data_IF_778849344698
#
_entry.id   IF_778849344698
#
_cell.length_a   1.000
_cell.length_b   1.000
_cell.length_c   1.000
_cell.angle_alpha   90.00
_cell.angle_beta   90.00
_cell.angle_gamma   90.00
#
_symmetry.space_group_name_H-M   'P 1'
#
loop_
_entity.id
_entity.type
_entity.pdbx_description
1 polymer ?
#
# COMPACT_ATOMS: atom_id res chain seq x y z
N UNK A 1 37.30 -3.09 -11.15
CA UNK A 1 36.44 -3.86 -10.32
C UNK A 1 35.26 -3.87 -11.32
N UNK A 2 35.20 -5.30 -11.79
CA UNK A 2 34.07 -5.16 -12.60
C UNK A 2 32.44 -4.41 -12.45
N UNK A 3 31.64 -3.82 -12.64
CA UNK A 3 30.53 -3.51 -12.80
C UNK A 3 29.57 -4.52 -12.25
N UNK A 4 29.51 -5.19 -11.18
CA UNK A 4 28.52 -6.31 -10.25
C UNK A 4 27.23 -5.81 -11.23
N UNK A 5 26.69 -6.04 -12.22
CA UNK A 5 25.36 -6.17 -12.76
C UNK A 5 24.21 -6.38 -11.82
N UNK A 6 23.37 -5.61 -11.31
CA UNK A 6 22.23 -5.29 -10.00
C UNK A 6 21.79 -6.71 -10.50
N UNK A 7 21.09 -7.53 -9.17
CA UNK A 7 19.86 -8.60 -9.53
C UNK A 7 18.71 -8.31 -10.26
N UNK A 8 18.00 -9.33 -10.96
CA UNK A 8 17.32 -8.72 -11.07
C UNK A 8 16.07 -9.42 -10.12
N UNK A 9 15.05 -8.72 -10.21
CA UNK A 9 13.77 -9.04 -9.41
C UNK A 9 13.25 -10.08 -10.19
N UNK A 10 11.74 -10.71 -9.37
CA UNK A 10 11.21 -12.18 -9.91
C UNK A 10 9.89 -11.87 -9.38
N UNK A 11 8.92 -12.42 -10.06
CA UNK A 11 7.64 -12.83 -9.83
C UNK A 11 8.01 -13.67 -8.25
N UNK A 12 7.11 -13.04 -6.96
CA UNK A 12 7.09 -13.07 -5.86
C UNK A 12 5.77 -14.67 -5.67
N UNK A 13 4.85 -14.67 -6.12
CA UNK A 13 3.48 -15.32 -6.48
C UNK A 13 3.02 -15.39 -5.16
N UNK A 14 2.51 -16.65 -4.91
CA UNK A 14 2.08 -16.64 -3.52
C UNK A 14 2.44 -16.39 -2.05
N UNK A 15 3.83 -16.03 -2.14
CA UNK A 15 4.66 -16.59 -1.01
C UNK A 15 3.92 -15.04 -0.31
N UNK A 16 3.83 -15.02 0.97
CA UNK A 16 3.84 -13.62 1.78
C UNK A 16 4.78 -12.92 1.32
N UNK A 17 4.25 -11.59 1.03
CA UNK A 17 5.28 -10.53 0.41
C UNK A 17 5.01 -9.42 1.54
N UNK A 18 6.19 -8.50 1.35
CA UNK A 18 6.01 -7.33 2.37
C UNK A 18 7.24 -6.41 1.37
N UNK A 19 6.07 -5.12 1.30
CA UNK A 19 6.56 -4.06 0.26
C UNK A 19 6.92 -2.97 1.05
N UNK A 20 8.34 -2.44 0.80
CA UNK A 20 9.52 -1.60 1.33
C UNK A 20 9.65 -0.23 0.39
N UNK A 21 8.75 0.16 0.35
CA UNK A 21 8.64 1.32 -0.62
C UNK A 21 9.77 2.47 0.54
N UNK A 22 10.03 3.03 -0.50
CA UNK A 22 11.55 4.18 0.10
C UNK A 22 11.56 5.49 -0.81
N UNK A 23 10.47 6.51 -0.25
CA UNK A 23 10.77 8.07 -0.86
C UNK A 23 11.89 8.63 -0.90
N UNK A 24 12.85 8.00 -0.16
CA UNK A 24 13.96 8.74 0.46
C UNK A 24 15.73 8.27 -0.66
N UNK A 25 14.96 7.18 -1.47
CA UNK A 25 16.09 6.55 -2.06
C UNK A 25 17.20 5.48 -1.14
N UNK A 26 17.48 5.86 0.49
CA UNK A 26 18.64 5.47 0.81
C UNK A 26 17.91 4.20 2.20
N UNK A 27 16.96 4.02 1.91
CA UNK A 27 16.26 3.08 3.39
C UNK A 27 16.37 1.96 3.15
N UNK A 28 16.70 1.44 1.85
CA UNK A 28 16.56 -0.03 1.79
C UNK A 28 17.63 -0.73 2.88
N UNK A 29 19.11 -0.17 3.28
CA UNK A 29 19.66 -0.93 3.87
C UNK A 29 18.87 -1.12 5.71
N UNK A 30 18.21 -0.31 6.28
CA UNK A 30 17.23 -0.84 7.53
C UNK A 30 16.19 -1.79 6.96
N UNK A 31 15.68 -1.63 5.33
CA UNK A 31 14.54 -2.71 5.46
C UNK A 31 15.55 -3.73 5.06
N UNK A 32 16.64 -4.23 4.84
CA UNK A 32 17.20 -5.80 5.14
C UNK A 32 17.65 -5.53 6.17
N UNK A 33 17.49 -4.78 7.02
CA UNK A 33 18.49 -5.55 8.75
C UNK A 33 17.16 -6.05 9.05
N UNK A 34 15.82 -5.67 8.85
CA UNK A 34 14.68 -5.98 9.14
C UNK A 34 14.30 -7.38 8.75
N UNK A 35 14.17 -7.37 7.29
CA UNK A 35 13.71 -8.88 7.08
C UNK A 35 15.34 -10.05 7.24
N UNK A 36 16.37 -9.31 7.38
CA UNK A 36 17.35 -10.16 8.21
C UNK A 36 16.79 -11.31 9.83
N UNK A 37 16.40 -9.94 10.56
CA UNK A 37 15.98 -9.64 11.66
C UNK A 37 14.61 -10.89 12.08
N UNK A 38 14.00 -10.70 11.49
CA UNK A 38 12.35 -11.20 11.65
C UNK A 38 11.39 -11.42 10.28
N UNK A 39 12.19 -11.48 9.29
CA UNK A 39 11.59 -11.75 7.83
C UNK A 39 11.24 -13.03 6.93
N UNK A 40 11.58 -14.40 8.31
CA UNK A 40 11.60 -15.42 7.69
C UNK A 40 10.23 -15.65 7.44
N UNK A 41 9.68 -16.37 6.49
CA UNK A 41 9.18 -17.02 5.39
C UNK A 41 7.97 -15.75 4.61
N UNK A 42 8.34 -14.63 4.67
CA UNK A 42 8.41 -13.45 4.03
C UNK A 42 8.95 -13.09 2.61
N UNK A 43 8.92 -12.79 1.70
CA UNK A 43 9.48 -12.02 0.83
C UNK A 43 9.33 -10.24 0.33
N UNK A 44 10.49 -10.05 0.49
CA UNK A 44 10.35 -8.63 0.61
C UNK A 44 10.24 -8.16 -1.03
N UNK A 45 9.54 -6.90 -1.18
CA UNK A 45 9.69 -5.75 -2.34
C UNK A 45 10.19 -4.86 -2.09
N UNK A 46 11.52 -4.72 -2.39
CA UNK A 46 12.31 -3.55 -2.13
C UNK A 46 11.88 -2.12 -2.82
N UNK A 47 12.02 -2.18 -4.40
CA UNK A 47 11.86 -1.28 -5.21
C UNK A 47 10.06 -1.51 -5.36
N UNK A 48 9.60 -0.12 -4.43
CA UNK A 48 8.55 -0.03 -4.84
C UNK A 48 7.93 1.49 -4.91
N UNK A 49 7.59 1.76 -5.41
CA UNK A 49 7.03 3.23 -5.64
C UNK A 49 5.69 3.25 -6.31
N UNK A 50 4.91 4.22 -6.19
CA UNK A 50 3.63 4.74 -6.81
C UNK A 50 4.07 5.88 -8.20
N UNK A 51 3.56 5.83 -9.19
CA UNK A 51 3.71 6.92 -10.03
C UNK A 51 3.48 8.13 -9.19
N UNK A 52 2.48 8.43 -8.40
CA UNK A 52 2.49 9.68 -7.66
C UNK A 52 3.73 9.85 -6.87
N UNK A 53 4.11 9.06 -6.24
CA UNK A 53 5.19 9.75 -5.52
C UNK A 53 6.34 9.61 -6.26
N UNK A 54 6.83 9.02 -7.18
CA UNK A 54 7.67 9.86 -8.19
C UNK A 54 7.89 10.69 -8.57
N UNK A 55 6.51 11.32 -8.85
CA UNK A 55 6.02 12.48 -9.03
C UNK A 55 6.62 13.84 -8.22
N UNK A 56 6.15 13.56 -6.94
CA UNK A 56 6.11 14.50 -5.87
C UNK A 56 7.45 14.15 -5.01
N UNK A 57 8.30 13.19 -5.60
CA UNK A 57 9.75 13.13 -5.13
C UNK A 57 10.74 13.44 -6.48
N UNK A 58 10.23 13.69 -7.13
CA UNK A 58 11.09 14.14 -8.13
C UNK A 58 12.25 12.96 -9.06
N UNK A 59 11.96 11.67 -8.12
CA UNK A 59 12.03 10.25 -8.65
C UNK A 59 11.76 9.89 -9.64
N UNK A 60 12.22 8.89 -10.52
CA UNK A 60 11.99 7.90 -11.88
C UNK A 60 11.95 6.47 -11.71
N UNK A 61 11.48 5.77 -12.47
CA UNK A 61 11.52 4.19 -11.94
C UNK A 61 12.87 3.65 -12.17
N UNK A 62 13.98 3.94 -12.84
CA UNK A 62 15.28 4.07 -12.84
C UNK A 62 15.63 3.88 -11.68
N UNK A 63 15.34 5.31 -10.91
CA UNK A 63 16.07 5.31 -9.57
C UNK A 63 15.60 5.09 -8.24
N UNK A 64 14.18 4.56 -8.47
CA UNK A 64 13.38 3.61 -7.52
C UNK A 64 14.32 2.65 -7.57
N UNK A 65 14.69 1.56 -8.93
CA UNK A 65 15.04 0.47 -9.20
C UNK A 65 16.35 0.10 -8.91
N UNK A 66 17.19 1.11 -9.15
CA UNK A 66 18.47 0.76 -8.76
C UNK A 66 18.65 1.39 -7.60
N UNK A 67 18.20 2.75 -6.60
CA UNK A 67 18.81 2.59 -5.44
C UNK A 67 18.42 1.53 -4.06
N UNK A 68 17.39 0.70 -4.56
CA UNK A 68 16.44 -0.51 -3.85
C UNK A 68 17.53 -1.54 -3.97
N UNK A 69 18.15 -2.05 -5.43
CA UNK A 69 18.75 -3.25 -5.88
C UNK A 69 20.16 -2.95 -5.34
N UNK A 70 20.89 -2.00 -5.61
CA UNK A 70 21.50 -1.51 -4.99
C UNK A 70 22.18 -1.58 -3.34
N UNK A 71 20.79 -0.32 -2.63
CA UNK A 71 20.76 -0.75 -1.38
C UNK A 71 20.88 -2.17 -0.77
N UNK A 72 20.18 -3.39 -1.37
CA UNK A 72 19.75 -4.86 -0.95
C UNK A 72 21.20 -5.49 -1.29
N UNK A 73 22.39 -4.71 -2.32
CA UNK A 73 23.53 -5.57 -2.14
C UNK A 73 24.39 -5.20 -1.28
N UNK A 74 24.22 -3.25 -1.00
CA UNK A 74 25.58 -3.10 -0.09
C UNK A 74 24.78 -4.06 1.54
N UNK A 75 23.87 -3.63 1.78
CA UNK A 75 23.40 -4.08 3.02
C UNK A 75 23.56 -6.03 3.08
N UNK A 76 23.93 -6.71 2.11
CA UNK A 76 24.27 -8.37 2.35
C UNK A 76 23.18 -9.05 1.99
N UNK A 77 22.05 -8.62 1.23
CA UNK A 77 21.01 -9.63 1.08
C UNK A 77 20.85 -10.29 -0.07
N UNK A 78 20.82 -12.19 -0.01
CA UNK A 78 21.33 -12.73 -0.60
C UNK A 78 20.14 -13.47 -1.34
N UNK A 79 18.91 -12.73 -0.85
CA UNK A 79 17.38 -13.52 -0.96
C UNK A 79 16.95 -13.17 -2.58
N UNK A 80 15.64 -13.37 -2.76
CA UNK A 80 15.16 -12.86 -3.62
C UNK A 80 14.30 -11.69 -3.32
N UNK A 81 14.03 -10.42 -3.98
CA UNK A 81 13.13 -9.88 -4.07
C UNK A 81 11.72 -9.48 -5.57
N UNK A 82 10.95 -8.77 -4.94
CA UNK A 82 10.16 -8.88 -6.46
C UNK A 82 10.27 -7.24 -6.34
N UNK A 83 9.67 -6.57 -7.41
CA UNK A 83 9.68 -5.28 -8.11
C UNK A 83 8.23 -4.28 -8.22
N UNK A 84 7.49 -3.53 -7.21
CA UNK A 84 6.15 -3.10 -7.42
C UNK A 84 6.43 -1.98 -7.79
N UNK A 85 5.35 -1.93 -9.29
CA UNK A 85 5.30 -1.02 -9.72
C UNK A 85 3.69 0.03 -9.15
N UNK A 86 3.67 0.14 -8.48
CA UNK A 86 2.78 0.51 -7.56
C UNK A 86 1.70 1.52 -8.05
N UNK A 87 -0.11 1.28 -7.86
CA UNK A 87 -1.00 2.56 -9.12
C UNK A 87 -0.44 2.88 -9.75
N UNK A 88 -0.77 1.69 -11.01
CA UNK A 88 -0.50 2.66 -12.40
C UNK A 88 -2.09 2.58 -12.86
N UNK A 89 -1.92 3.93 -13.48
CA UNK A 89 -3.41 3.62 -14.03
C UNK A 89 -3.43 3.47 -15.64
N UNK A 90 -2.40 4.11 -16.21
CA UNK A 90 -2.34 4.50 -17.79
C UNK A 90 -0.99 3.39 -18.42
N UNK A 91 -1.21 3.28 -19.79
CA UNK A 91 -0.15 2.59 -20.27
C UNK A 91 0.90 2.72 -20.21
N UNK A 92 1.43 4.15 -20.58
CA UNK A 92 2.28 4.95 -20.45
C UNK A 92 3.17 4.68 -18.78
N UNK A 93 2.27 4.54 -17.82
CA UNK A 93 3.00 4.12 -17.09
C UNK A 93 3.58 2.51 -16.62
N UNK A 94 2.71 1.74 -17.85
CA UNK A 94 3.38 0.20 -17.62
C UNK A 94 4.20 0.49 -18.54
N UNK A 95 4.49 1.00 -19.51
CA UNK A 95 6.05 1.15 -20.77
C UNK A 95 7.16 1.81 -19.89
N UNK A 96 7.08 2.75 -19.06
CA UNK A 96 7.97 3.15 -18.27
C UNK A 96 8.52 2.14 -17.24
N UNK A 97 7.57 1.87 -16.35
CA UNK A 97 7.96 0.68 -15.55
C UNK A 97 8.61 -0.48 -15.91
N UNK A 98 8.17 -1.13 -17.06
CA UNK A 98 7.86 -2.56 -17.55
C UNK A 98 9.74 -2.27 -18.29
N UNK A 99 9.65 -0.97 -18.84
CA UNK A 99 11.44 -0.85 -19.76
C UNK A 99 12.68 -1.18 -18.40
N UNK A 100 12.32 -0.68 -17.01
CA UNK A 100 13.27 -0.61 -16.32
C UNK A 100 13.30 -2.25 -15.21
N UNK A 101 11.99 -3.24 -15.71
CA UNK A 101 12.09 -4.12 -15.33
C UNK A 101 11.80 -5.03 -13.91
N UNK A 102 10.92 -3.66 -13.30
CA UNK A 102 9.08 -4.37 -12.53
C UNK A 102 8.68 -5.46 -13.11
N UNK A 103 8.17 -6.37 -11.80
CA UNK A 103 7.44 -7.40 -12.00
C UNK A 103 6.33 -7.51 -11.29
N UNK A 104 6.09 -6.98 -10.55
CA UNK A 104 5.19 -6.86 -10.08
C UNK A 104 4.43 -5.50 -10.43
N UNK A 105 2.78 -5.35 -10.93
CA UNK A 105 2.09 -4.50 -11.42
C UNK A 105 0.81 -4.44 -10.51
N UNK A 106 0.77 -2.97 -10.20
CA UNK A 106 -0.21 -2.56 -9.41
C UNK A 106 -1.77 -2.01 -10.12
N UNK A 107 -2.89 -2.58 -10.41
CA UNK A 107 -3.04 -1.60 -11.90
C UNK A 107 -4.31 -1.21 -10.50
N UNK A 108 -4.96 0.39 -10.67
CA UNK A 108 -5.68 1.42 -9.99
C UNK A 108 -6.60 1.71 -10.23
N UNK A 109 -7.43 1.41 -10.65
CA UNK A 109 -8.73 1.90 -12.01
C UNK A 109 -9.39 2.98 -10.62
N UNK A 110 -9.33 3.56 -9.72
CA UNK A 110 -10.19 4.11 -9.02
C UNK A 110 -10.87 5.91 -9.51
N UNK A 111 -10.23 6.32 -11.04
CA UNK A 111 -10.70 6.84 -11.61
C UNK A 111 -12.21 7.10 -11.98
N UNK A 112 -12.16 5.17 -12.34
CA UNK A 112 -13.53 5.06 -13.45
C UNK A 112 -14.76 3.94 -12.13
N UNK A 113 -14.34 4.52 -10.72
CA UNK A 113 -15.32 4.15 -9.56
C UNK A 113 -16.32 5.21 -9.42
N UNK A 114 -17.50 4.64 -9.33
CA UNK A 114 -18.33 5.31 -8.94
C UNK A 114 -18.78 4.89 -7.53
N UNK A 115 -18.48 5.59 -6.72
CA UNK A 115 -18.32 5.23 -5.02
C UNK A 115 -19.70 6.19 -4.46
N UNK A 116 -20.49 6.92 -5.20
CA UNK A 116 -21.77 7.07 -5.16
C UNK A 116 -23.05 5.89 -5.01
N UNK A 117 -22.64 5.05 -5.46
CA UNK A 117 -23.37 3.77 -6.05
C UNK A 117 -23.96 3.14 -5.05
N UNK A 118 -23.09 3.18 -3.70
CA UNK A 118 -23.67 2.37 -2.55
C UNK A 118 -24.74 3.43 -1.99
N UNK A 119 -25.18 4.93 -2.08
CA UNK A 119 -25.98 5.26 -1.52
C UNK A 119 -26.83 5.68 -2.32
N UNK A 120 -26.99 5.15 -3.69
CA UNK A 120 -28.50 5.46 -5.00
C UNK A 120 -29.55 4.19 -4.44
N UNK A 121 -30.39 5.18 -4.29
CA UNK A 121 -31.81 4.83 -3.99
C UNK A 121 -32.05 3.50 -5.69
N UNK A 122 -33.24 2.89 -5.33
CA UNK A 122 -33.48 1.69 -6.30
C UNK A 122 -33.69 2.09 -7.83
N UNK A 123 -34.23 3.75 -8.48
CA UNK A 123 -34.88 4.32 -9.04
C UNK A 123 -33.78 4.93 -9.99
N UNK A 124 -32.62 5.49 -8.73
CA UNK A 124 -31.29 5.84 -9.44
C UNK A 124 -30.53 4.96 -9.78
N UNK A 125 -30.34 3.65 -8.96
CA UNK A 125 -29.21 2.67 -9.22
C UNK A 125 -29.69 2.09 -10.65
N UNK A 126 -31.23 1.98 -10.75
CA UNK A 126 -31.52 1.59 -12.00
C UNK A 126 -30.92 2.52 -13.49
N UNK A 127 -31.49 3.52 -13.11
CA UNK A 127 -30.77 4.24 -14.13
C UNK A 127 -29.74 4.36 -14.52
N UNK A 128 -29.02 4.28 -13.68
CA UNK A 128 -27.13 4.54 -14.02
C UNK A 128 -26.63 3.22 -14.10
N UNK A 129 -27.52 2.21 -13.50
CA UNK A 129 -26.81 0.82 -14.46
C UNK A 129 -27.56 0.91 -15.74
N UNK A 130 -28.82 1.23 -16.44
CA UNK A 130 -29.05 1.21 -17.67
C UNK A 130 -28.11 1.91 -18.71
N UNK A 131 -26.97 3.01 -17.94
CA UNK A 131 -25.99 3.80 -18.56
C UNK A 131 -25.07 2.58 -19.37
N UNK A 132 -24.84 2.15 -17.95
CA UNK A 132 -23.73 0.87 -18.01
C UNK A 132 -23.68 -0.82 -19.11
N UNK A 133 -25.13 -0.65 -18.82
CA UNK A 133 -25.42 -2.04 -19.02
C UNK A 133 -24.84 -2.45 -20.47
N UNK A 134 -24.92 -1.99 -21.50
CA UNK A 134 -23.87 -2.49 -22.62
C UNK A 134 -22.52 -2.91 -22.58
N UNK A 135 -21.67 -1.90 -21.51
CA UNK A 135 -20.22 -2.25 -21.12
C UNK A 135 -20.14 -3.20 -20.15
N UNK A 136 -21.02 -4.12 -19.43
CA UNK A 136 -21.05 -4.90 -18.17
C UNK A 136 -21.84 -6.14 -18.70
N UNK A 137 -21.99 -7.25 -19.93
CA UNK A 137 -22.86 -8.08 -20.19
C UNK A 137 -22.50 -9.45 -19.37
N UNK A 138 -21.72 -9.07 -18.04
CA UNK A 138 -21.87 -10.65 -17.24
C UNK A 138 -22.67 -10.17 -15.61
N UNK A 139 -23.61 -9.18 -15.94
CA UNK A 139 -24.11 -9.20 -14.46
C UNK A 139 -25.22 -10.30 -14.76
N UNK A 140 -25.88 -10.71 -15.64
CA UNK A 140 -26.94 -12.18 -15.67
C UNK A 140 -26.40 -13.26 -15.20
N UNK A 141 -24.84 -13.38 -15.67
CA UNK A 141 -23.88 -14.52 -14.91
C UNK A 141 -24.42 -14.68 -13.33
N UNK A 142 -24.62 -13.55 -12.71
CA UNK A 142 -23.90 -13.77 -11.08
C UNK A 142 -25.73 -13.48 -10.54
N UNK A 143 -26.87 -12.97 -11.16
CA UNK A 143 -28.17 -12.50 -10.62
C UNK A 143 -28.74 -13.28 -9.93
N UNK A 144 -29.10 -13.40 -9.27
CA UNK A 144 -29.59 -14.36 -8.40
C UNK A 144 -29.01 -15.94 -7.73
N UNK A 145 -27.83 -15.75 -7.91
CA UNK A 145 -27.18 -16.80 -7.25
C UNK A 145 -27.02 -16.83 -6.22
N UNK A 146 -26.09 -17.78 -5.19
CA UNK A 146 -25.94 -17.60 -3.75
C UNK A 146 -24.45 -18.81 -3.92
N UNK A 147 -23.78 -17.87 -3.63
CA UNK A 147 -22.46 -18.97 -3.14
C UNK A 147 -22.11 -19.32 -1.60
N UNK A 148 -21.99 -20.09 -1.39
CA UNK A 148 -21.65 -20.92 0.65
C UNK A 148 -20.43 -20.68 0.16
N UNK A 149 -19.69 -19.86 1.61
CA UNK A 149 -18.28 -20.35 1.43
C UNK A 149 -17.80 -21.04 2.18
N UNK A 150 -16.59 -21.78 2.64
CA UNK A 150 -17.12 -22.75 3.26
C UNK A 150 -16.38 -22.73 4.37
N UNK A 151 -16.25 -21.74 5.22
CA UNK A 151 -17.16 -21.18 6.30
C UNK A 151 -18.51 -20.85 6.59
N UNK A 152 -19.24 -21.35 5.92
CA UNK A 152 -20.72 -21.00 6.62
C UNK A 152 -21.66 -19.94 5.84
N UNK A 153 -20.77 -18.51 5.88
CA UNK A 153 -20.68 -17.89 5.24
C UNK A 153 -21.84 -17.51 3.89
N UNK A 154 -22.98 -16.91 3.94
CA UNK A 154 -23.23 -16.89 2.32
C UNK A 154 -23.37 -15.67 1.52
N UNK A 155 -22.80 -15.94 0.25
CA UNK A 155 -22.64 -14.32 -0.27
C UNK A 155 -24.58 -14.59 -1.38
N UNK A 156 -24.90 -13.84 -1.33
CA UNK A 156 -26.19 -13.08 -2.18
C UNK A 156 -25.91 -12.62 -3.07
N UNK A 157 -25.87 -13.22 -4.55
CA UNK A 157 -25.50 -12.32 -5.28
C UNK A 157 -26.99 -11.91 -5.95
N UNK A 158 -27.99 -11.08 -5.28
CA UNK A 158 -29.07 -10.56 -5.96
C UNK A 158 -29.13 -9.52 -6.86
N UNK A 159 -30.46 -8.90 -7.24
CA UNK A 159 -30.29 -8.34 -8.60
C UNK A 159 -29.56 -6.82 -7.61
N UNK A 160 -29.69 -6.50 -6.91
CA UNK A 160 -29.39 -5.19 -6.07
C UNK A 160 -27.58 -5.25 -6.05
N UNK A 161 -27.23 -6.23 -5.83
CA UNK A 161 -26.01 -6.42 -5.25
C UNK A 161 -25.30 -6.27 -7.02
N UNK A 162 -25.83 -7.23 -7.65
CA UNK A 162 -25.01 -7.17 -8.93
C UNK A 162 -25.30 -5.91 -9.32
N UNK A 163 -26.36 -4.96 -9.24
CA UNK A 163 -26.85 -3.87 -10.23
C UNK A 163 -25.66 -2.69 -9.25
N UNK A 164 -25.23 -2.80 -8.42
CA UNK A 164 -24.61 -1.96 -7.89
C UNK A 164 -22.92 -2.45 -7.85
N UNK A 165 -22.75 -3.77 -8.14
CA UNK A 165 -21.23 -4.01 -8.45
C UNK A 165 -21.38 -3.38 -9.89
N UNK A 166 -21.79 -3.77 -10.72
CA UNK A 166 -21.94 -3.39 -12.52
C UNK A 166 -21.99 -1.89 -12.66
N UNK A 167 -22.80 -1.02 -11.40
CA UNK A 167 -22.59 0.78 -11.45
C UNK A 167 -21.61 1.18 -10.91
N UNK A 168 -20.78 0.67 -10.23
CA UNK A 168 -19.40 1.20 -8.96
C UNK A 168 -18.18 0.36 -9.57
N UNK A 169 -18.39 -0.58 -10.16
CA UNK A 169 -16.98 -1.35 -11.02
C UNK A 169 -17.18 -0.94 -12.47
N UNK A 170 -18.19 -1.57 -12.71
CA UNK A 170 -17.76 -2.05 -14.12
C UNK A 170 -17.12 -1.13 -15.34
N UNK A 171 -16.89 0.12 -15.01
CA UNK A 171 -16.20 0.74 -16.32
C UNK A 171 -14.90 0.64 -15.80
N UNK A 172 -14.68 0.30 -14.02
CA UNK A 172 -13.17 0.33 -13.60
C UNK A 172 -13.00 -1.27 -13.77
N UNK A 173 -13.35 -2.12 -13.77
CA UNK A 173 -12.67 -3.73 -14.11
C UNK A 173 -12.44 -3.54 -15.96
N UNK A 174 -13.34 -3.06 -16.45
CA UNK A 174 -13.09 -2.58 -17.68
C UNK A 174 -11.63 -1.86 -18.32
N UNK A 175 -11.29 -1.06 -17.72
CA UNK A 175 -10.17 -0.80 -17.49
C UNK A 175 -9.41 -1.34 -17.00
N UNK A 176 -9.21 -1.83 -15.95
CA UNK A 176 -8.06 -2.58 -14.98
C UNK A 176 -7.81 -4.18 -16.13
N UNK A 177 -8.88 -4.56 -17.05
CA UNK A 177 -8.53 -5.70 -18.08
C UNK A 177 -7.78 -5.19 -19.17
N UNK A 178 -8.10 -4.01 -19.46
CA UNK A 178 -7.41 -3.26 -20.83
C UNK A 178 -5.72 -3.18 -20.32
N UNK A 179 -5.47 -3.01 -19.18
CA UNK A 179 -4.63 -2.60 -18.64
C UNK A 179 -3.59 -4.02 -18.64
N UNK A 180 -4.45 -5.24 -17.57
CA UNK A 180 -3.88 -6.26 -17.93
C UNK A 180 -3.37 -6.96 -19.46
N UNK A 181 -4.30 -6.61 -20.19
CA UNK A 181 -3.51 -6.99 -21.40
C UNK A 181 -2.85 -7.10 -21.88
N UNK A 182 -2.55 -4.96 -21.84
CA UNK A 182 -1.62 -4.34 -22.26
C UNK A 182 0.29 -4.46 -21.25
N UNK A 183 0.03 -5.34 -20.21
CA UNK A 183 0.94 -5.51 -19.26
C UNK A 183 1.37 -7.12 -20.05
N UNK A 184 0.59 -7.81 -20.18
CA UNK A 184 0.73 -8.93 -20.55
C UNK A 184 1.28 -9.04 -22.38
N UNK A 185 0.95 -7.96 -22.57
CA UNK A 185 1.77 -8.00 -24.40
C UNK A 185 2.71 -7.20 -24.01
N UNK A 186 2.90 -6.38 -23.33
CA UNK A 186 4.70 -5.41 -23.00
C UNK A 186 5.71 -6.64 -22.58
N UNK A 187 5.31 -6.80 -21.87
CA UNK A 187 6.16 -8.13 -21.22
C UNK A 187 6.02 -9.57 -21.31
N UNK A 188 5.36 -9.63 -22.29
CA UNK A 188 4.84 -11.00 -23.57
C UNK A 188 5.97 -10.91 -24.60
N UNK A 189 6.34 -9.73 -25.24
CA UNK A 189 7.06 -9.25 -25.85
C UNK A 189 8.97 -8.76 -25.68
N UNK A 190 8.79 -8.82 -24.42
CA UNK A 190 10.32 -8.80 -23.71
C UNK A 190 10.38 -10.10 -23.31
N UNK A 191 9.99 -10.90 -23.07
CA UNK A 191 10.19 -12.70 -22.84
C UNK A 191 10.23 -12.59 -20.96
N UNK A 192 9.57 -11.81 -20.13
CA UNK A 192 9.47 -11.60 -19.10
C UNK A 192 8.62 -12.19 -18.36
N UNK A 193 8.24 -12.36 -17.04
CA UNK A 193 7.57 -12.81 -16.21
C UNK A 193 7.08 -11.81 -15.63
N UNK A 194 5.40 -11.64 -15.30
CA UNK A 194 4.88 -10.31 -14.51
C UNK A 194 4.28 -11.03 -13.59
N UNK A 195 3.42 -10.75 -12.56
CA UNK A 195 1.97 -10.51 -11.74
C UNK A 195 1.93 -9.07 -11.67
N UNK A 196 0.20 -9.60 -11.23
CA UNK A 196 -0.94 -8.05 -11.66
C UNK A 196 -1.56 -8.24 -9.89
N UNK A 197 -1.73 -7.27 -9.25
CA UNK A 197 -2.29 -7.02 -8.24
C UNK A 197 -3.57 -5.73 -8.88
N UNK A 198 -4.72 -5.84 -8.22
CA UNK A 198 -6.01 -5.40 -8.81
C UNK A 198 -6.29 -4.36 -7.17
N UNK A 199 -6.10 -3.43 -7.32
CA UNK A 199 -6.24 -2.00 -6.15
C UNK A 199 -7.69 -1.66 -6.16
N UNK A 200 -8.95 -1.96 -5.26
CA UNK A 200 -10.35 -1.36 -5.50
C UNK A 200 -10.22 -0.83 -3.85
N UNK A 201 -9.26 -0.60 -3.33
CA UNK A 201 -9.48 -0.18 -1.96
C UNK A 201 -9.11 1.32 -1.53
N UNK A 202 -9.31 2.39 -2.88
CA UNK A 202 -9.41 3.78 -2.78
C UNK A 202 -11.13 4.36 -3.23
N UNK A 203 -11.52 2.96 -2.21
CA UNK A 203 -13.18 3.73 -1.96
C UNK A 203 -13.73 4.32 -0.62
N UNK A 204 -14.87 5.11 -0.40
CA UNK A 204 -15.18 5.59 0.92
C UNK A 204 -15.73 4.48 1.94
N UNK A 205 -16.30 3.35 0.85
CA UNK A 205 -17.52 2.28 1.40
C UNK A 205 -16.71 1.24 1.36
N UNK A 206 -16.55 0.37 2.19
CA UNK A 206 -15.78 -1.47 2.46
C UNK A 206 -16.60 -2.13 0.84
N UNK A 207 -15.53 -2.69 0.49
CA UNK A 207 -15.72 -3.46 -0.58
C UNK A 207 -16.58 -5.03 0.09
N UNK A 208 -17.91 -4.77 -0.92
CA UNK A 208 -18.61 -5.55 -0.23
C UNK A 208 -18.38 -7.41 -0.29
N UNK A 209 -18.56 -8.62 -0.36
CA UNK A 209 -18.92 -10.17 -0.53
C UNK A 209 -19.03 -10.44 -1.72
N UNK A 210 -19.84 -9.49 -2.66
CA UNK A 210 -20.72 -9.87 -3.57
C UNK A 210 -19.36 -8.78 -4.57
N UNK A 211 -19.13 -7.34 -4.37
CA UNK A 211 -18.36 -7.22 -5.10
C UNK A 211 -17.15 -7.91 -5.50
N UNK A 212 -16.43 -7.99 -4.11
CA UNK A 212 -15.53 -9.17 -4.35
C UNK A 212 -15.44 -10.67 -4.97
N UNK A 213 -15.86 -11.27 -4.82
CA UNK A 213 -16.70 -12.27 -5.36
C UNK A 213 -16.35 -12.20 -7.08
N UNK A 214 -17.70 -11.04 -7.65
CA UNK A 214 -17.65 -10.72 -8.94
C UNK A 214 -16.50 -10.11 -9.45
N UNK A 215 -15.73 -9.46 -8.78
CA UNK A 215 -14.16 -8.09 -9.57
C UNK A 215 -13.60 -9.33 -9.41
N UNK A 216 -13.18 -10.56 -8.87
CA UNK A 216 -12.13 -11.48 -8.97
C UNK A 216 -12.04 -12.59 -9.81
N UNK A 217 -13.71 -12.98 -10.07
CA UNK A 217 -14.13 -13.96 -10.82
C UNK A 217 -14.09 -13.37 -12.44
N UNK A 218 -14.27 -12.29 -12.63
CA UNK A 218 -14.31 -11.32 -13.80
C UNK A 218 -12.43 -11.51 -14.33
N UNK A 219 -11.83 -11.03 -13.43
CA UNK A 219 -10.41 -10.72 -13.80
C UNK A 219 -10.06 -12.16 -14.13
N UNK A 220 -10.47 -13.09 -13.42
CA UNK A 220 -9.60 -14.56 -13.38
C UNK A 220 -10.54 -15.42 -14.78
N UNK A 221 -11.84 -14.72 -14.71
CA UNK A 221 -12.23 -15.28 -16.84
C UNK A 221 -11.76 -14.98 -17.47
N UNK A 222 -10.96 -13.54 -17.39
CA UNK A 222 -10.33 -12.36 -18.84
C UNK A 222 -9.49 -13.03 -18.22
N UNK A 223 -8.52 -13.90 -17.61
CA UNK A 223 -7.15 -14.20 -17.95
C UNK A 223 -6.00 -13.29 -17.76
N UNK A 224 -6.44 -12.29 -16.44
CA UNK A 224 -5.92 -11.87 -15.77
C UNK A 224 -4.86 -12.59 -15.21
N UNK A 225 -3.46 -12.20 -15.00
CA UNK A 225 -2.68 -13.24 -14.07
C UNK A 225 -2.42 -12.86 -12.80
N UNK A 226 -3.70 -12.60 -11.66
CA UNK A 226 -4.19 -11.84 -10.82
C UNK A 226 -3.42 -12.69 -9.48
N UNK A 227 -2.48 -12.20 -8.96
CA UNK A 227 -1.52 -12.78 -7.38
C UNK A 227 -2.17 -12.05 -6.32
N UNK A 228 -2.96 -10.86 -6.23
CA UNK A 228 -3.39 -10.43 -5.19
C UNK A 228 -4.38 -9.56 -5.34
N UNK A 229 -4.93 -9.18 -5.10
CA UNK A 229 -6.64 -8.39 -4.44
C UNK A 229 -6.29 -7.15 -3.11
N UNK A 230 -6.52 -5.95 -3.73
CA UNK A 230 -6.49 -5.14 -2.50
C UNK A 230 -8.00 -4.91 -2.25
N UNK A 231 -8.90 -5.35 -1.49
CA UNK A 231 -10.12 -5.09 -1.04
C UNK A 231 -9.96 -3.41 0.12
N UNK A 232 -10.77 -3.00 0.01
CA UNK A 232 -11.33 -1.77 0.88
C UNK A 232 -12.42 -2.36 2.05
N UNK A 233 -11.26 -2.86 3.30
CA UNK A 233 -11.75 -3.37 4.38
C UNK A 233 -12.56 -2.38 4.99
N UNK A 234 -12.99 -3.12 5.98
CA UNK A 234 -13.80 -2.39 7.33
C UNK A 234 -13.26 -2.25 7.86
N UNK A 235 -13.36 -0.44 8.68
CA UNK A 235 -12.82 0.18 9.36
C UNK A 235 -11.93 1.28 8.61
N UNK A 236 -10.73 2.06 9.56
CA UNK A 236 -9.97 2.63 8.71
C UNK A 236 -8.48 2.77 8.63
N UNK A 237 -7.97 2.63 7.08
CA UNK A 237 -6.46 2.43 7.36
C UNK A 237 -5.72 3.89 6.73
N UNK A 238 -5.90 5.06 7.66
CA UNK A 238 -5.23 6.24 7.62
C UNK A 238 -4.00 6.07 7.43
N UNK A 239 -3.48 6.79 6.95
CA UNK A 239 -1.65 6.67 6.46
C UNK A 239 -0.79 7.32 8.04
N UNK A 240 -0.13 6.56 8.61
CA UNK A 240 0.76 7.17 9.14
C UNK A 240 0.76 7.11 10.90
N UNK A 241 -0.50 5.74 11.34
CA UNK A 241 -1.51 5.64 12.23
C UNK A 241 -1.67 3.89 12.03
N UNK A 242 -2.00 3.18 13.32
CA UNK A 242 -2.68 2.15 13.70
C UNK A 242 -4.24 1.58 12.98
N UNK A 243 -4.69 0.67 12.47
CA UNK A 243 -5.98 0.54 12.55
C UNK A 243 -6.93 1.29 13.28
N UNK A 244 -8.25 1.82 12.85
CA UNK A 244 -9.12 2.30 13.63
C UNK A 244 -10.29 1.33 13.36
N UNK A 245 -11.11 1.24 14.46
CA UNK A 245 -12.40 0.23 14.32
C UNK A 245 -12.13 -1.06 15.06
N UNK A 246 -13.57 -1.86 14.96
CA UNK A 246 -14.01 -3.24 15.80
C UNK A 246 -12.57 -4.22 15.24
N UNK A 247 -12.04 -4.28 15.79
CA UNK A 247 -10.81 -5.73 15.59
C UNK A 247 -11.41 -6.79 15.35
N UNK A 248 -12.71 -7.12 15.77
CA UNK A 248 -13.34 -8.37 16.10
C UNK A 248 -14.52 -8.67 14.87
N UNK A 249 -15.08 -7.51 14.70
CA UNK A 249 -15.86 -6.98 12.64
C UNK A 249 -14.74 -7.20 12.02
N UNK A 250 -13.73 -6.64 12.03
CA UNK A 250 -12.63 -6.97 11.09
C UNK A 250 -12.01 -8.73 10.73
N UNK A 251 -11.67 -9.11 11.99
CA UNK A 251 -11.36 -11.11 12.07
C UNK A 251 -12.58 -11.74 10.95
N UNK A 252 -13.95 -11.19 11.56
CA UNK A 252 -14.86 -11.81 10.45
C UNK A 252 -14.98 -11.30 9.19
N UNK A 253 -14.28 -10.13 8.73
CA UNK A 253 -14.59 -9.66 7.13
C UNK A 253 -13.26 -10.12 6.33
N UNK A 254 -12.09 -10.62 6.78
CA UNK A 254 -11.03 -10.83 6.90
C UNK A 254 -10.90 -12.17 6.42
N UNK A 255 -11.66 -13.39 7.45
CA UNK A 255 -11.53 -14.26 7.06
C UNK A 255 -12.82 -14.69 5.91
N UNK A 256 -13.51 -14.09 5.93
CA UNK A 256 -14.89 -14.13 4.56
C UNK A 256 -13.90 -14.11 3.51
N UNK A 257 -13.48 -12.71 3.29
CA UNK A 257 -12.19 -12.35 2.36
C UNK A 257 -11.75 -13.08 1.53
N UNK A 258 -10.62 -14.15 2.56
CA UNK A 258 -10.01 -14.84 2.46
C UNK A 258 -10.30 -16.24 1.95
N UNK A 259 -11.52 -16.44 2.40
CA UNK A 259 -12.21 -17.90 1.50
C UNK A 259 -12.93 -17.60 0.45
N UNK A 260 -13.48 -16.01 0.12
CA UNK A 260 -13.23 -15.91 -1.71
C UNK A 260 -12.40 -15.75 -2.43
N UNK A 261 -10.92 -15.83 -2.17
CA UNK A 261 -9.51 -15.44 -2.64
C UNK A 261 -9.25 -16.94 -2.21
N UNK A 262 -9.51 -18.15 -1.97
CA UNK A 262 -8.80 -19.65 -1.37
C UNK A 262 -10.11 -20.10 -2.75
N UNK A 263 -11.51 -19.72 -2.56
CA UNK A 263 -12.32 -20.42 -3.33
C UNK A 263 -12.64 -20.40 -4.95
N UNK A 264 -12.29 -18.89 -5.87
CA UNK A 264 -11.88 -18.54 -6.92
C UNK A 264 -10.08 -18.33 -7.32
N UNK A 265 -9.43 -17.90 -6.62
CA UNK A 265 -7.93 -18.39 -6.97
C UNK A 265 -7.71 -20.03 -6.82
N UNK A 266 -5.87 -20.23 -6.22
CA UNK A 266 -5.25 -18.90 -5.25
C UNK A 266 -4.35 -17.72 -5.44
N UNK A 267 -5.32 -16.49 -4.93
CA UNK A 267 -4.50 -15.30 -4.94
C UNK A 267 -4.48 -14.60 -3.64
N UNK A 268 -3.43 -13.61 -3.37
CA UNK A 268 -3.07 -13.18 -2.11
C UNK A 268 -4.11 -12.29 -1.53
N UNK A 269 -4.78 -11.49 -0.57
CA UNK A 269 -5.25 -10.62 0.00
C UNK A 269 -4.41 -9.41 -0.19
N UNK A 270 -4.48 -8.56 -0.36
CA UNK A 270 -3.40 -7.33 -0.63
C UNK A 270 -3.71 -5.75 0.63
N UNK A 271 -2.61 -5.67 1.75
CA UNK A 271 -3.56 -4.49 2.73
C UNK A 271 -2.68 -3.09 1.69
N UNK A 272 -3.10 -2.22 1.55
CA UNK A 272 -2.65 -1.28 1.03
C UNK A 272 -2.69 -0.32 2.23
N UNK A 273 -2.24 1.12 2.26
CA UNK A 273 -1.71 1.63 3.84
C UNK A 273 -1.15 0.62 4.48
N UNK A 274 -0.49 0.17 4.66
CA UNK A 274 -0.14 -1.03 5.58
C UNK A 274 0.71 -0.97 6.93
N UNK A 275 1.48 0.72 6.15
CA UNK A 275 2.14 0.94 7.22
C UNK A 275 1.52 1.45 8.65
N UNK A 276 2.25 0.73 9.98
CA UNK A 276 1.96 1.01 11.34
C UNK A 276 0.38 0.37 11.79
N UNK A 277 -0.15 -0.61 11.01
CA UNK A 277 -1.32 -1.37 11.20
C UNK A 277 -1.05 -2.42 12.14
N UNK A 278 -0.36 -2.54 12.62
CA UNK A 278 0.52 -4.04 13.83
C UNK A 278 -0.69 -4.23 14.65
N UNK A 279 -1.80 -3.82 14.85
CA UNK A 279 -3.05 -4.03 15.84
C UNK A 279 -3.45 -4.86 15.03
N UNK A 280 -3.86 -5.08 13.47
CA UNK A 280 -4.41 -6.10 12.77
C UNK A 280 -4.32 -7.15 11.68
N UNK A 281 -2.70 -6.84 11.99
CA UNK A 281 -1.13 -7.87 10.79
C UNK A 281 -1.69 -9.35 11.07
N UNK A 282 -1.71 -9.75 12.55
CA UNK A 282 -2.32 -10.83 13.29
C UNK A 282 -2.98 -11.75 12.41
N UNK A 283 -3.62 -11.04 12.57
CA UNK A 283 -5.56 -11.02 11.97
C UNK A 283 -5.93 -11.59 10.44
N UNK A 284 -5.12 -10.59 9.89
CA UNK A 284 -5.13 -10.70 8.36
C UNK A 284 -3.85 -12.14 7.96
N UNK A 285 -2.63 -12.00 8.37
CA UNK A 285 -1.91 -12.95 8.75
C UNK A 285 -2.75 -14.39 8.73
N UNK A 286 -2.89 -14.89 9.52
CA UNK A 286 -4.23 -15.86 10.21
C UNK A 286 -5.34 -16.25 9.12
N UNK A 287 -6.10 -15.11 8.92
CA UNK A 287 -7.19 -15.24 8.18
C UNK A 287 -6.76 -15.94 6.90
N UNK A 288 -5.75 -15.05 6.46
CA UNK A 288 -5.31 -15.71 4.66
C UNK A 288 -4.53 -17.04 4.98
N UNK A 289 -4.16 -17.64 6.08
CA UNK A 289 -3.39 -18.73 6.18
C UNK A 289 -2.04 -18.18 5.36
N UNK A 290 -1.23 -17.07 6.15
CA UNK A 290 0.10 -16.97 5.09
C UNK A 290 -0.31 -16.18 3.48
N UNK A 291 -1.53 -16.05 2.89
CA UNK A 291 -1.55 -15.78 1.73
C UNK A 291 -1.50 -14.03 1.63
N UNK A 292 -0.84 -13.39 1.96
CA UNK A 292 -1.03 -12.06 2.30
C UNK A 292 0.27 -11.28 1.36
N UNK A 293 -0.03 -9.73 1.03
CA UNK A 293 0.84 -8.91 0.72
C UNK A 293 0.52 -7.86 1.52
N UNK A 294 1.89 -6.95 2.04
CA UNK A 294 1.58 -5.81 3.09
C UNK A 294 2.00 -4.94 2.12
N UNK A 295 1.44 -3.62 1.98
CA UNK A 295 2.11 -2.86 1.63
C UNK A 295 2.56 -1.72 2.08
N UNK A 296 4.14 -1.04 2.39
CA UNK A 296 4.32 0.01 3.31
C UNK A 296 5.50 0.74 2.49
N UNK A 297 4.93 2.40 2.60
CA UNK A 297 5.88 3.55 1.60
C UNK A 297 6.07 4.68 2.76
N UNK A 298 5.28 5.43 3.30
CA UNK A 298 5.55 6.80 4.00
C UNK A 298 6.14 6.69 5.36
N UNK A 299 5.99 5.48 5.69
CA UNK A 299 6.50 5.27 7.14
C UNK A 299 8.03 4.95 7.09
N UNK A 300 8.46 4.43 6.30
CA UNK A 300 10.18 5.08 6.07
C UNK A 300 10.75 6.35 6.11
N UNK A 301 9.87 7.03 5.48
CA UNK A 301 10.19 8.81 5.84
C UNK A 301 10.42 9.32 6.64
N UNK A 302 8.80 8.53 7.58
CA UNK A 302 9.10 9.55 8.87
C UNK A 302 9.70 9.18 9.72
N UNK A 303 10.63 7.45 9.52
CA UNK A 303 11.71 7.30 10.33
C UNK A 303 13.06 7.89 9.83
N UNK A 304 13.24 8.54 8.29
CA UNK A 304 13.91 9.33 8.17
C UNK A 304 14.18 10.93 8.66
N UNK A 305 12.72 11.48 9.06
CA UNK A 305 12.21 12.36 10.00
C UNK A 305 13.02 12.21 11.10
N UNK A 306 12.52 11.27 11.82
CA UNK A 306 13.35 10.71 13.08
C UNK A 306 15.04 10.89 13.32
N UNK A 307 15.93 10.20 12.04
CA UNK A 307 17.22 10.73 11.94
C UNK A 307 17.81 11.99 12.03
N UNK A 308 16.42 12.91 11.53
CA UNK A 308 16.70 14.13 11.71
C UNK A 308 16.30 14.85 13.28
N UNK A 309 15.67 14.55 13.70
CA UNK A 309 15.34 14.93 15.14
C UNK A 309 15.78 14.12 15.87
N UNK A 310 16.43 13.45 15.29
CA UNK A 310 18.11 13.09 16.80
C UNK A 310 19.18 13.93 16.71
N UNK A 311 19.79 13.49 15.50
CA UNK A 311 20.91 14.72 15.26
C UNK A 311 21.29 15.88 14.84
N UNK A 312 19.75 16.85 14.46
CA UNK A 312 19.11 17.84 14.06
C UNK A 312 18.37 18.39 14.73
N UNK A 313 17.95 18.38 15.55
CA UNK A 313 16.78 18.77 16.47
C UNK A 313 16.19 20.21 16.12
N UNK A 314 17.02 21.50 15.79
CA UNK A 314 16.75 22.61 15.44
C UNK A 314 16.06 22.50 13.90
N UNK A 315 16.74 21.44 12.98
CA UNK A 315 15.77 21.56 11.57
C UNK A 315 14.91 20.66 11.55
N UNK A 316 14.59 19.67 12.82
CA UNK A 316 13.29 18.59 12.97
C UNK A 316 12.26 19.72 12.57
N UNK A 317 12.64 20.64 13.86
CA UNK A 317 11.44 21.67 14.91
C UNK A 317 11.02 22.81 13.41
N UNK A 318 12.22 23.08 12.38
CA UNK A 318 11.96 23.77 11.07
C UNK A 318 11.04 22.80 10.03
N UNK A 319 11.18 21.65 9.93
CA UNK A 319 10.53 20.57 9.09
C UNK A 319 9.32 20.53 9.40
N UNK A 320 9.04 20.32 10.84
CA UNK A 320 7.46 20.44 11.56
C UNK A 320 6.94 21.63 11.61
N UNK A 321 7.14 22.60 11.18
CA UNK A 321 6.61 23.91 11.10
C UNK A 321 6.14 24.35 9.72
N UNK A 322 7.02 23.75 8.76
CA UNK A 322 7.06 23.97 7.50
C UNK A 322 5.81 23.27 6.89
N UNK A 323 5.70 21.47 7.43
CA UNK A 323 5.10 20.71 7.60
C UNK A 323 3.49 21.03 7.74
N UNK A 324 3.50 21.59 8.95
CA UNK A 324 1.84 22.15 9.54
C UNK A 324 1.33 23.74 8.02
N UNK A 325 2.32 24.22 7.67
CA UNK A 325 1.99 25.31 6.92
C UNK A 325 1.58 24.67 5.27
N UNK A 326 2.05 23.60 5.21
CA UNK A 326 1.81 22.72 3.62
C UNK A 326 0.50 22.09 4.15
N UNK A 327 0.35 21.45 5.36
CA UNK A 327 -0.58 20.37 4.98
C UNK A 327 -2.40 20.39 4.94
N UNK A 328 -2.68 21.04 4.96
CA UNK A 328 -4.31 21.64 4.44
C UNK A 328 -3.68 21.73 2.82
N UNK A 329 -2.90 21.74 1.87
CA UNK A 329 -2.82 21.98 0.76
C UNK A 329 -2.59 20.39 0.53
N UNK A 330 -1.58 19.73 0.86
CA UNK A 330 -0.69 18.57 0.55
C UNK A 330 -1.90 17.01 1.26
N UNK A 331 -3.06 17.26 2.00
CA UNK A 331 -3.91 16.77 2.30
C UNK A 331 -4.77 16.29 1.81
N UNK A 332 -4.94 17.20 0.89
CA UNK A 332 -5.88 16.95 0.01
C UNK A 332 -6.39 15.50 -0.59
N UNK A 333 -5.38 14.74 -1.05
CA UNK A 333 -5.32 13.76 -1.72
C UNK A 333 -5.05 12.46 -0.92
N UNK A 334 -5.17 13.06 0.51
CA UNK A 334 -5.23 11.96 1.19
C UNK A 334 -6.32 11.88 2.26
N UNK A 335 -6.90 10.61 3.10
CA UNK A 335 -8.23 10.37 3.72
C UNK A 335 -7.14 9.99 4.86
N UNK A 336 -7.12 10.99 6.07
CA UNK A 336 -6.54 10.94 7.07
C UNK A 336 -7.29 12.38 8.17
N UNK A 337 -7.51 12.03 9.73
CA UNK A 337 -8.58 12.85 10.36
C UNK A 337 -7.54 13.56 10.95
N UNK A 338 -6.33 13.94 10.97
CA UNK A 338 -5.61 14.94 11.82
C UNK A 338 -5.96 16.41 11.39
N UNK A 339 -6.31 16.84 12.56
CA UNK A 339 -6.05 18.16 12.10
C UNK A 339 -5.01 19.30 12.94
N UNK A 340 -4.92 20.09 12.43
CA UNK A 340 -3.84 21.29 13.18
C UNK A 340 -3.26 21.31 14.40
N UNK A 341 -4.79 21.60 14.79
CA UNK A 341 -5.29 22.01 16.20
C UNK A 341 -5.37 20.58 17.17
N UNK A 342 -5.53 19.78 16.59
CA UNK A 342 -5.24 18.42 17.11
C UNK A 342 -3.62 18.23 18.24
N UNK A 343 -2.70 18.72 17.51
CA UNK A 343 -1.17 18.58 17.81
C UNK A 343 -0.49 20.11 18.13
N UNK A 344 -0.10 20.02 18.99
CA UNK A 344 0.64 21.48 19.42
C UNK A 344 1.68 22.01 18.32
N UNK A 345 1.67 23.68 18.03
CA UNK A 345 2.67 23.59 16.93
C UNK A 345 3.95 23.44 17.68
N UNK A 346 5.18 23.31 16.87
CA UNK A 346 6.50 23.60 17.66
C UNK A 346 6.77 24.42 18.48
N UNK A 347 5.89 26.29 18.71
CA UNK A 347 6.54 27.09 18.67
C UNK A 347 6.09 26.62 20.84
N UNK A 348 5.29 25.82 21.00
CA UNK A 348 4.10 25.09 21.80
C UNK A 348 5.01 24.44 23.14
N UNK A 349 6.14 23.55 22.39
CA UNK A 349 6.73 22.35 22.71
C UNK A 349 8.12 22.95 23.04
N UNK A 350 8.77 23.44 24.09
CA UNK A 350 9.85 23.11 24.46
C UNK A 350 11.04 22.43 24.62
N UNK A 351 10.48 21.30 24.77
CA UNK A 351 11.48 19.71 24.61
C UNK A 351 11.55 18.96 23.10
N UNK A 352 12.52 18.76 22.93
CA UNK A 352 12.75 18.08 21.66
C UNK A 352 12.48 16.60 21.74
N UNK A 353 12.60 15.77 22.99
CA UNK A 353 11.75 14.46 22.83
C UNK A 353 10.45 14.30 22.69
N UNK A 354 9.38 15.46 23.44
CA UNK A 354 8.34 15.48 23.35
C UNK A 354 8.10 16.10 21.71
N UNK A 355 8.57 17.00 21.33
CA UNK A 355 8.37 17.13 19.48
C UNK A 355 8.56 15.80 18.80
N UNK A 356 9.73 15.14 19.06
CA UNK A 356 9.54 13.65 18.63
C UNK A 356 8.46 12.90 18.75
N UNK A 357 7.94 12.86 20.08
CA UNK A 357 6.63 12.13 20.47
C UNK A 357 5.90 12.40 19.56
N UNK A 358 4.93 13.74 19.57
CA UNK A 358 4.38 14.28 19.08
C UNK A 358 3.85 14.12 17.43
N UNK A 359 4.74 14.14 17.24
CA UNK A 359 4.87 13.89 16.00
C UNK A 359 5.36 13.23 14.85
N UNK A 360 6.34 11.85 16.02
CA UNK A 360 6.42 10.88 15.49
C UNK A 360 6.47 9.50 15.81
N UNK A 361 5.82 9.24 17.76
CA UNK A 361 5.98 8.90 18.79
C UNK A 361 7.22 8.31 18.97
N UNK A 362 7.11 7.10 20.02
CA UNK A 362 7.69 6.32 20.62
C UNK A 362 7.96 5.20 20.77
N UNK A 363 8.90 4.19 20.24
CA UNK A 363 8.02 2.78 20.01
C UNK A 363 8.33 2.33 21.57
N UNK A 364 9.18 2.52 22.56
CA UNK A 364 9.43 2.39 23.86
C UNK A 364 8.13 2.78 24.62
N UNK A 365 7.32 3.82 24.12
CA UNK A 365 6.24 3.89 24.87
C UNK A 365 4.61 3.19 24.01
N UNK A 366 5.22 2.28 23.22
CA UNK A 366 3.88 1.42 22.66
C UNK A 366 3.80 0.29 22.93
N UNK A 367 3.08 0.01 23.46
CA UNK A 367 2.47 -1.59 23.92
C UNK A 367 2.63 -2.59 22.39
N UNK A 368 3.38 -3.93 22.84
CA UNK A 368 3.53 -4.76 21.24
C UNK A 368 2.26 -4.96 21.00
N UNK A 369 2.17 -5.14 19.88
CA UNK A 369 1.05 -5.38 18.73
C UNK A 369 -0.14 -4.42 18.62
N UNK A 370 0.33 -3.25 18.90
CA UNK A 370 -0.41 -2.33 18.50
C UNK A 370 0.72 -0.80 17.57
N UNK A 371 0.33 -0.29 16.99
CA UNK A 371 0.58 0.81 16.52
C UNK A 371 0.85 2.13 16.60
N UNK A 372 1.23 2.70 16.05
CA UNK A 372 1.46 4.46 16.16
C UNK A 372 -0.40 5.00 15.88
N UNK A 373 -0.37 6.05 17.22
CA UNK A 373 -1.92 6.12 16.90
C UNK A 373 -1.70 8.03 17.03
N UNK A 374 -0.80 8.91 16.96
CA UNK A 374 -0.86 10.17 17.27
C UNK A 374 -1.29 11.05 16.05
N UNK A 375 -1.86 11.88 15.99
CA UNK A 375 -2.39 12.62 14.65
C UNK A 375 -1.45 13.38 14.06
N UNK A 376 -0.35 13.97 14.78
CA UNK A 376 1.22 14.33 14.10
C UNK A 376 1.95 13.59 13.51
N UNK A 377 1.96 12.51 13.06
CA UNK A 377 2.44 11.66 12.21
C UNK A 377 1.65 11.72 10.90
N UNK A 378 0.59 11.75 10.53
CA UNK A 378 -0.36 12.61 9.72
C UNK A 378 -0.10 13.33 8.84
N UNK A 379 0.11 14.62 9.82
CA UNK A 379 0.94 15.87 9.77
C UNK A 379 1.76 15.56 8.57
N UNK A 380 3.07 14.97 8.80
CA UNK A 380 4.50 14.62 8.38
C UNK A 380 4.13 13.92 7.11
N UNK A 381 3.49 12.62 7.36
CA UNK A 381 3.21 11.60 6.16
C UNK A 381 2.71 12.63 5.00
N UNK A 382 1.72 13.40 5.34
CA UNK A 382 1.32 14.10 3.97
C UNK A 382 2.03 15.07 3.46
N UNK A 383 2.93 15.30 3.93
CA UNK A 383 3.86 16.41 3.66
C UNK A 383 5.44 15.95 2.73
N UNK A 384 5.69 14.60 3.08
CA UNK A 384 6.40 14.03 2.33
C UNK A 384 7.45 14.77 0.79
N UNK A 385 6.25 15.13 0.01
CA UNK A 385 6.71 15.67 -1.43
C UNK A 385 7.02 17.40 -0.82
N UNK A 386 6.25 17.98 -0.64
CA UNK A 386 7.00 19.27 -0.14
C UNK A 386 8.11 19.67 0.63
N UNK A 387 8.72 18.79 1.09
CA UNK A 387 10.09 18.34 2.19
C UNK A 387 10.92 18.04 1.28
N UNK A 388 10.58 16.78 0.67
CA UNK A 388 11.72 16.16 0.04
C UNK A 388 12.01 16.87 -1.06
N UNK A 389 11.49 17.69 -2.03
CA UNK A 389 11.13 18.40 -3.23
C UNK A 389 11.70 20.38 -2.53
N UNK A 390 11.60 20.45 -1.35
CA UNK A 390 12.08 22.17 -0.87
C UNK A 390 13.64 22.25 -1.23
N UNK A 391 13.71 23.53 -1.81
CA UNK A 391 15.54 23.32 -1.93
C UNK A 391 16.26 23.52 -0.54
N UNK A 392 15.53 23.71 0.28
CA UNK A 392 16.33 23.93 1.67
C UNK A 392 16.62 22.85 1.99
N UNK A 393 14.76 21.90 2.75
CA UNK A 393 14.88 20.87 3.36
C UNK A 393 15.27 19.65 2.73
N UNK A 394 14.93 19.46 1.38
CA UNK A 394 15.69 18.17 0.51
C UNK A 394 16.64 17.75 0.65
N UNK A 395 17.79 18.97 0.51
CA UNK A 395 19.29 18.45 0.43
C UNK A 395 19.48 18.16 1.87
N UNK A 396 19.42 18.66 3.07
CA UNK A 396 18.89 19.07 4.60
C UNK A 396 19.00 17.43 4.54
N UNK A 397 17.98 16.95 4.34
CA UNK A 397 17.65 15.57 5.00
C UNK A 397 17.97 14.44 3.96
N UNK A 398 18.41 14.56 2.70
CA UNK A 398 19.61 13.67 2.22
C UNK A 398 21.04 13.87 2.78
N UNK A 399 21.31 14.66 3.36
CA UNK A 399 22.74 14.74 3.63
C UNK A 399 22.76 14.30 4.81
N UNK A 400 21.85 14.48 5.82
CA UNK A 400 21.62 13.71 7.61
C UNK A 400 21.47 12.61 7.21
N UNK A 401 20.90 11.75 6.19
CA UNK A 401 20.41 10.57 6.26
C UNK A 401 22.43 9.73 5.31
N UNK A 402 22.88 10.51 4.52
CA UNK A 402 24.29 9.95 4.03
C UNK A 402 25.16 9.87 5.46
N UNK A 403 25.07 11.27 6.10
CA UNK A 403 26.08 11.03 7.21
C UNK A 403 25.68 10.51 8.79
N UNK A 404 24.69 10.12 8.36
CA UNK A 404 24.29 9.02 9.41
C UNK A 404 23.60 7.57 8.94
N UNK A 405 24.19 6.70 8.21
CA UNK A 405 23.11 5.34 7.77
C UNK A 405 23.30 4.44 8.80
N UNK A 406 24.11 4.37 9.79
CA UNK A 406 23.88 3.52 11.20
C UNK A 406 22.71 3.78 11.55
N UNK A 407 22.45 5.50 11.75
CA UNK A 407 20.89 5.29 12.52
C UNK A 407 19.97 5.12 12.22
N UNK A 408 20.00 5.34 10.52
CA UNK A 408 18.94 5.41 9.74
C UNK A 408 18.62 4.12 9.50
N UNK A 409 19.22 3.26 9.33
CA UNK A 409 19.29 1.69 9.49
C UNK A 409 18.72 0.79 10.99
N UNK A 410 19.35 1.29 11.64
CA UNK A 410 18.87 0.96 13.48
C UNK A 410 17.32 1.47 13.43
N UNK A 411 17.08 2.79 12.98
CA UNK A 411 15.31 3.38 13.10
C UNK A 411 14.83 2.30 12.30
N UNK A 412 14.84 1.71 11.37
CA UNK A 412 14.67 1.42 10.20
C UNK A 412 14.06 -0.21 10.88
N UNK A 413 15.02 -1.08 10.97
CA UNK A 413 15.35 -2.08 11.48
C UNK A 413 14.49 -2.40 13.04
N UNK A 414 14.15 -1.50 13.78
CA UNK A 414 13.35 -1.40 15.20
C UNK A 414 11.76 -1.43 14.50
N UNK A 415 11.40 -0.59 13.65
CA UNK A 415 10.60 -0.14 13.19
C UNK A 415 10.03 -1.55 12.43
N UNK A 416 10.58 -1.77 11.07
CA UNK A 416 9.58 -2.81 10.30
C UNK A 416 10.09 -4.14 11.23
N UNK A 417 11.26 -4.05 11.81
CA UNK A 417 10.94 -5.86 12.66
C UNK A 417 9.51 -5.91 13.36
N UNK A 418 9.17 -4.73 14.22
CA UNK A 418 7.89 -4.87 14.72
C UNK A 418 6.80 -4.91 14.11
N UNK A 419 6.79 -4.18 12.83
CA UNK A 419 5.62 -4.91 11.61
C UNK A 419 5.75 -6.60 11.15
N UNK A 420 7.23 -6.74 10.59
CA UNK A 420 7.17 -8.27 10.55
C UNK A 420 7.02 -9.67 11.78
N UNK A 421 7.21 -9.22 12.57
CA UNK A 421 7.01 -9.86 13.81
C UNK A 421 5.19 -9.90 14.34
N UNK A 422 4.44 -8.54 13.84
CA UNK A 422 3.28 -8.35 14.11
C UNK A 422 2.71 -9.65 13.25
N UNK A 423 3.09 -9.37 11.79
CA UNK A 423 2.69 -10.20 10.72
C UNK A 423 2.60 -11.76 11.05
N UNK A 424 4.32 -11.75 11.83
CA UNK A 424 4.40 -13.17 11.86
C UNK A 424 3.32 -14.22 13.15
N UNK A 425 2.72 -13.48 13.70
CA UNK A 425 2.29 -13.84 15.34
C UNK A 425 1.07 -14.57 14.99
N UNK A 426 0.63 -14.11 13.19
CA UNK A 426 -0.62 -15.60 13.02
C UNK A 426 -0.02 -16.03 11.54
N UNK A 427 1.19 -16.84 11.73
CA UNK A 427 1.70 -17.46 10.60
C UNK A 427 1.68 -18.95 11.09
#
# INVERSE_FOLDING_TARGET
MSEQSLPKPVCLGLDPSFGFGDRTGVATPGHVASMQRAGNGIQPIFPQQSIREMARTSRTPIGVMNDALQGMIDAGWTGITGADADHLKTKQDVDVTAEVGFTFFTIDPSDFVDAEADDYDEATLREKYAEVAGEVAWVGDYQGNTVTLPNGTTIDLNEEACLRAAVKYGRSLNHALDLSNYIAEVQQAAGREYEIELSVDETEQPTTLAEHYIIADQCLKNGMKLVSLAPRFIGEFEKGVDFIGDLAALEVSLNDHAEIARLLGPYKLSLHSGSDKLSMYGLLSKATRGLWHVKTAGTSYLEALRVVARHEKGLFREIVEFSRGRYNTDKATYHVHATLEMVAAPSEIDCDTDLERQYLELWDEVPQGKGFTLPGRQILHCTFGSVLTDEKFGPLVADILHQHPDTYTAVLDDHFTRHLEALQSGM
#
